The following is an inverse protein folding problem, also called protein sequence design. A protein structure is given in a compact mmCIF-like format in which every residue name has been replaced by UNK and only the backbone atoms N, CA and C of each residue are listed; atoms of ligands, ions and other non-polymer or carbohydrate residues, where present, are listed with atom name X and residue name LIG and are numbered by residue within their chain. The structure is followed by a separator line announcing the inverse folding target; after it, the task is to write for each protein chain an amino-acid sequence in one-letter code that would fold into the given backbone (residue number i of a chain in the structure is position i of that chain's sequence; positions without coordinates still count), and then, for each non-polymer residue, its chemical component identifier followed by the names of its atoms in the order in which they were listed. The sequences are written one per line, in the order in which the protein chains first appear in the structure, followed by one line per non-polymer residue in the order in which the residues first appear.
data_IF_001403050013
#
_entry.id   IF_001403050013
#
_cell.length_a   1.000
_cell.length_b   1.000
_cell.length_c   1.000
_cell.angle_alpha   90.00
_cell.angle_beta   90.00
_cell.angle_gamma   90.00
#
_symmetry.space_group_name_H-M   'P 1'
#
loop_
_entity.id
_entity.type
_entity.pdbx_description
1 polymer ?
#
# COMPACT_ATOMS: atom_id res chain seq x y z
N UNK A 1 -14.37 1.19 15.19
CA UNK A 1 -12.86 1.74 14.56
C UNK A 1 -12.48 1.79 13.21
N UNK A 2 -13.40 1.33 12.06
CA UNK A 2 -13.58 1.20 10.88
C UNK A 2 -14.08 2.66 10.50
N UNK A 3 -13.73 3.65 11.26
CA UNK A 3 -14.42 5.04 11.05
C UNK A 3 -14.14 6.02 9.79
N UNK A 4 -12.98 6.17 9.27
CA UNK A 4 -12.59 6.29 8.16
C UNK A 4 -11.73 6.34 6.76
N UNK A 5 -11.58 5.91 5.93
CA UNK A 5 -10.94 5.08 5.10
C UNK A 5 -9.48 6.19 4.78
N UNK A 6 -10.07 7.52 4.98
CA UNK A 6 -8.74 8.62 4.83
C UNK A 6 -7.68 7.59 5.83
N UNK A 7 -7.54 7.34 6.80
CA UNK A 7 -6.57 6.61 7.83
C UNK A 7 -6.10 5.87 7.09
N UNK A 8 -7.21 4.66 6.54
CA UNK A 8 -6.20 3.65 5.88
C UNK A 8 -5.37 3.96 4.59
N UNK A 9 -5.88 5.02 4.02
CA UNK A 9 -4.78 5.98 2.47
C UNK A 9 -3.45 6.17 2.88
N UNK A 10 -3.60 7.03 4.19
CA UNK A 10 -2.64 7.20 5.05
C UNK A 10 -1.39 6.39 5.36
N UNK A 11 -2.16 5.32 6.47
CA UNK A 11 -1.21 4.20 6.36
C UNK A 11 -1.11 3.57 5.45
N UNK A 12 -1.91 3.46 4.35
CA UNK A 12 -0.83 2.63 3.23
C UNK A 12 -0.38 3.28 2.43
N UNK A 13 -0.08 4.59 2.08
CA UNK A 13 1.12 5.15 2.42
C UNK A 13 2.66 6.10 2.51
N UNK A 14 2.14 5.50 3.98
CA UNK A 14 2.92 5.35 5.03
C UNK A 14 3.84 3.70 4.41
N UNK A 15 3.24 2.57 4.81
CA UNK A 15 4.16 1.43 4.29
C UNK A 15 4.32 1.75 2.90
N UNK A 16 3.68 2.42 2.01
CA UNK A 16 4.35 2.33 0.10
C UNK A 16 5.92 2.90 -0.09
N UNK A 17 5.92 3.74 0.98
CA UNK A 17 7.21 4.97 1.68
C UNK A 17 8.24 4.00 2.26
N UNK A 18 8.01 3.30 3.31
CA UNK A 18 8.74 2.17 3.83
C UNK A 18 9.09 1.44 2.94
N UNK A 19 8.17 0.68 2.41
CA UNK A 19 8.61 -0.29 1.26
C UNK A 19 9.81 0.39 0.18
N UNK A 20 9.81 1.73 -0.08
CA UNK A 20 10.95 2.34 -0.97
C UNK A 20 11.94 2.27 0.02
N UNK A 21 12.26 2.87 1.20
CA UNK A 21 12.83 2.89 2.03
C UNK A 21 13.79 1.86 1.86
N UNK A 22 12.89 0.43 2.21
CA UNK A 22 13.50 -1.07 2.61
C UNK A 22 13.86 -1.41 1.00
N UNK A 23 13.78 -1.46 0.01
CA UNK A 23 13.49 -1.46 -1.19
C UNK A 23 15.25 -0.68 -1.76
N UNK A 24 15.41 0.41 -1.35
CA UNK A 24 16.56 1.28 -1.75
C UNK A 24 18.09 1.20 -0.89
N UNK A 25 17.27 1.12 0.51
CA UNK A 25 18.62 1.09 1.56
C UNK A 25 18.81 -0.08 2.53
N UNK A 26 18.07 -0.95 2.42
CA UNK A 26 17.94 -1.81 3.90
C UNK A 26 18.06 -3.51 3.36
N UNK A 27 17.80 -3.66 2.23
CA UNK A 27 17.96 -4.84 1.84
C UNK A 27 16.81 -6.30 2.13
N UNK A 28 15.96 -5.19 2.75
CA UNK A 28 14.81 -6.01 3.58
C UNK A 28 13.49 -6.08 2.69
N UNK A 29 13.42 -7.33 1.75
CA UNK A 29 12.73 -6.62 0.70
C UNK A 29 11.55 -7.57 0.61
N UNK A 30 11.97 -8.53 1.29
CA UNK A 30 11.14 -10.38 1.17
C UNK A 30 9.55 -9.88 2.19
N UNK A 31 9.42 -9.17 3.17
CA UNK A 31 8.16 -9.82 4.07
C UNK A 31 7.39 -7.69 4.10
N UNK A 32 8.10 -6.91 3.69
CA UNK A 32 7.59 -5.32 3.52
C UNK A 32 6.70 -5.55 2.39
N UNK A 33 7.10 -5.36 0.77
CA UNK A 33 5.98 -5.65 -0.31
C UNK A 33 4.75 -6.32 0.11
N UNK A 34 4.78 -7.80 0.14
CA UNK A 34 3.28 -8.43 0.43
C UNK A 34 2.71 -7.84 1.61
N UNK A 35 3.20 -7.03 2.54
CA UNK A 35 2.43 -6.46 3.34
C UNK A 35 2.26 -4.93 2.93
N UNK A 36 2.72 -4.38 1.85
CA UNK A 36 1.78 -3.22 1.82
C UNK A 36 0.63 -3.42 0.81
N UNK A 37 0.82 -4.38 -0.03
CA UNK A 37 -0.24 -5.33 -1.14
C UNK A 37 -1.02 -5.71 -0.12
N UNK A 38 -1.29 -6.33 0.99
CA UNK A 38 -2.87 -6.62 2.27
C UNK A 38 -2.93 -5.24 2.20
N UNK A 39 -2.62 -4.65 2.53
CA UNK A 39 -2.95 -3.40 3.58
C UNK A 39 -3.52 -2.38 2.30
N UNK A 40 -2.89 -2.47 1.26
CA UNK A 40 -4.05 -1.60 0.02
C UNK A 40 -5.19 -2.31 -0.07
N UNK A 41 -4.89 -3.22 -0.34
CA UNK A 41 -6.34 -4.12 -0.20
C UNK A 41 -7.21 -4.12 0.48
N UNK A 42 -7.08 -4.38 1.84
CA UNK A 42 -7.72 -4.25 3.21
C UNK A 42 -8.59 -2.83 3.02
N UNK A 43 -7.52 -1.14 2.52
CA UNK A 43 -7.42 -0.05 2.80
C UNK A 43 -8.81 0.11 1.56
N UNK A 44 -8.63 -0.43 0.22
CA UNK A 44 -9.67 -0.55 -0.86
C UNK A 44 -10.88 -1.00 -0.62
N UNK A 45 -10.90 -2.54 0.25
CA UNK A 45 -12.63 -3.15 0.69
C UNK A 45 -13.34 -2.14 1.93
N UNK A 46 -12.32 -1.62 2.47
CA UNK A 46 -12.69 -0.26 3.54
C UNK A 46 -13.53 0.49 2.62
N UNK A 47 -12.49 1.99 1.74
CA UNK A 47 -13.38 2.49 1.45
C UNK A 47 -14.35 2.24 0.32
N UNK A 48 -14.70 0.86 -0.49
CA UNK A 48 -15.78 0.14 -1.40
C UNK A 48 -16.74 0.28 -0.01
N UNK A 49 -16.68 -0.37 0.86
CA UNK A 49 -17.77 -0.10 2.03
C UNK A 49 -18.43 0.33 2.54
N UNK A 50 -17.43 1.97 2.82
CA UNK A 50 -17.92 3.05 2.72
C UNK A 50 -18.63 4.02 1.80
N UNK A 51 -18.77 3.51 0.63
CA UNK A 51 -18.83 4.18 -0.64
C UNK A 51 -17.95 5.54 -1.15
N UNK A 52 -16.81 5.37 -0.45
CA UNK A 52 -15.65 6.54 -0.65
C UNK A 52 -14.94 6.11 -1.96
N UNK A 53 -15.13 6.22 -3.15
CA UNK A 53 -14.61 5.80 -4.15
C UNK A 53 -13.19 6.59 -4.39
N UNK A 54 -13.41 7.78 -3.98
CA UNK A 54 -12.00 8.57 -4.26
C UNK A 54 -10.50 8.33 -3.44
N UNK A 55 -10.94 7.31 -2.66
CA UNK A 55 -9.84 6.48 -1.55
C UNK A 55 -9.06 5.73 -2.45
N UNK A 56 -10.33 5.11 -3.37
CA UNK A 56 -9.65 3.63 -4.55
C UNK A 56 -8.16 4.37 -5.28
N UNK A 57 -9.56 5.34 -6.16
CA UNK A 57 -7.96 5.92 -6.67
C UNK A 57 -6.77 6.13 -6.24
N UNK A 58 -6.49 6.73 -5.20
CA UNK A 58 -5.31 6.74 -4.54
C UNK A 58 -4.42 5.42 -4.30
N UNK A 59 -5.56 4.25 -3.18
CA UNK A 59 -4.93 2.87 -3.27
C UNK A 59 -4.30 1.91 -3.85
N UNK A 60 -4.84 2.39 -5.32
CA UNK A 60 -4.50 1.47 -6.43
C UNK A 60 -2.85 1.49 -7.11
N UNK A 61 -2.78 3.43 -7.47
CA UNK A 61 -1.75 3.33 -7.82
C UNK A 61 -0.32 3.20 -6.62
N UNK A 62 -0.79 3.44 -5.48
CA UNK A 62 0.27 2.99 -4.36
C UNK A 62 0.54 1.22 -4.49
N UNK A 63 -0.67 0.31 -4.72
CA UNK A 63 -0.28 -0.99 -4.73
C UNK A 63 0.34 -1.48 -6.19
N UNK A 64 -0.08 -0.33 -7.21
CA UNK A 64 1.07 -0.99 -8.74
C UNK A 64 2.24 -0.55 -8.10
N UNK A 65 2.44 0.80 -7.53
CA UNK A 65 4.12 1.10 -7.41
C UNK A 65 4.64 -0.18 -6.16
N UNK A 66 3.94 -0.92 -5.27
CA UNK A 66 4.26 -1.53 -4.53
C UNK A 66 4.68 -2.92 -5.62
N UNK A 67 3.69 -3.43 -6.40
CA UNK A 67 3.80 -4.10 -6.72
C UNK A 67 5.28 -4.56 -7.58
N UNK A 68 4.91 -2.97 -8.78
CA UNK A 68 5.94 -2.61 -9.80
C UNK A 68 7.59 -2.31 -8.99
N UNK A 69 7.88 -2.41 -7.86
CA UNK A 69 8.70 -2.33 -6.40
C UNK A 69 9.25 -3.57 -6.64
N UNK A 70 8.71 -4.86 -6.84
CA UNK A 70 8.84 -5.87 -6.17
C UNK A 70 9.63 -6.74 -7.59
N UNK A 71 8.80 -6.30 -8.88
CA UNK A 71 8.97 -6.99 -10.02
C UNK A 71 10.38 -6.04 -10.35
N UNK A 72 10.58 -4.71 -10.35
CA UNK A 72 11.52 -4.49 -10.93
C UNK A 72 12.82 -4.79 -10.30
N UNK A 73 12.89 -4.65 -8.91
CA UNK A 73 13.96 -5.14 -8.40
C UNK A 73 13.68 -6.83 -7.58
N UNK A 74 14.11 -7.80 -8.53
CA UNK A 74 14.05 -9.38 -8.07
C UNK A 74 15.44 -8.98 -7.69
N UNK A 75 15.68 -9.24 -6.26
CA UNK A 75 16.76 -9.92 -5.42
C UNK A 75 17.59 -9.02 -5.51
#
# INVERSE_FOLDING_TARGET
MFKNPAIWTIITAIITALVYIDVFYLDLFIFTIPLAVVIALISTIVAVKQKQYIYIFFNIPLAIIACACYVIFPW
#
